data_IF_226875044064
#
_entry.id   IF_226875044064
#
_cell.length_a   1.000
_cell.length_b   1.000
_cell.length_c   1.000
_cell.angle_alpha   90.00
_cell.angle_beta   90.00
_cell.angle_gamma   90.00
#
_symmetry.space_group_name_H-M   'P 1'
#
loop_
_entity.id
_entity.type
_entity.pdbx_description
1 polymer ?
#
# COMPACT_ATOMS: atom_id res chain seq x y z
N UNK A 1 16.62 4.59 -4.09
CA UNK A 1 15.22 3.83 -4.06
C UNK A 1 13.95 4.54 -4.75
N UNK A 2 13.46 3.54 -5.77
CA UNK A 2 12.18 3.93 -6.17
C UNK A 2 11.03 3.24 -5.45
N UNK A 3 10.20 4.20 -4.82
CA UNK A 3 9.30 3.64 -3.83
C UNK A 3 7.37 3.38 -4.33
N UNK A 4 7.14 3.21 -4.62
CA UNK A 4 5.27 3.25 -5.11
C UNK A 4 4.67 2.34 -3.58
N UNK A 5 3.78 4.00 -3.06
CA UNK A 5 2.92 3.43 -2.04
C UNK A 5 1.58 3.60 -2.88
N UNK A 6 0.61 2.67 -2.28
CA UNK A 6 -0.69 2.28 -2.74
C UNK A 6 -1.49 2.36 -1.82
N UNK A 7 -3.09 3.21 -2.10
CA UNK A 7 -3.63 3.38 -0.84
C UNK A 7 -4.37 1.92 -1.08
N UNK A 8 -4.75 1.39 -0.15
CA UNK A 8 -6.20 0.21 -0.17
C UNK A 8 -7.62 0.30 0.01
N UNK A 9 -8.01 1.39 0.34
CA UNK A 9 -9.45 2.26 -0.36
C UNK A 9 -9.81 3.21 -0.86
N UNK A 10 -11.10 2.34 -1.40
CA UNK A 10 -11.84 3.36 -2.15
C UNK A 10 -13.08 4.42 -1.20
N UNK A 11 -12.82 4.37 -0.11
CA UNK A 11 -13.50 4.78 1.18
C UNK A 11 -13.50 6.14 1.02
N UNK A 12 -14.07 7.44 0.63
CA UNK A 12 -14.00 8.93 1.00
C UNK A 12 -13.70 9.06 2.73
N UNK A 13 -13.13 10.41 2.77
CA UNK A 13 -12.47 10.31 4.17
C UNK A 13 -11.49 9.33 5.11
N UNK A 14 -11.11 8.42 4.44
CA UNK A 14 -10.38 7.47 4.79
C UNK A 14 -8.70 7.97 5.32
N UNK A 15 -8.34 7.62 6.48
CA UNK A 15 -7.10 7.30 7.31
C UNK A 15 -6.00 7.54 6.37
N UNK A 16 -6.17 6.21 5.78
CA UNK A 16 -5.27 5.35 5.03
C UNK A 16 -4.49 6.69 3.90
N UNK A 17 -5.21 7.38 3.63
CA UNK A 17 -4.90 8.27 2.35
C UNK A 17 -3.98 9.60 3.39
N UNK A 18 -4.32 9.60 4.53
CA UNK A 18 -3.81 11.22 5.21
C UNK A 18 -1.89 10.07 5.54
N UNK A 19 -1.93 8.55 6.33
CA UNK A 19 -0.89 8.28 6.28
C UNK A 19 0.29 7.79 5.57
N UNK A 20 -0.80 7.50 3.97
CA UNK A 20 -0.14 7.56 2.56
C UNK A 20 0.61 8.80 2.34
N UNK A 21 0.23 9.58 2.38
CA UNK A 21 0.44 10.98 2.18
C UNK A 21 1.82 11.55 3.05
N UNK A 22 1.75 11.39 4.25
CA UNK A 22 2.52 11.55 5.00
C UNK A 22 4.35 10.16 5.10
N UNK A 23 3.50 9.14 4.44
CA UNK A 23 4.84 8.07 4.22
C UNK A 23 5.74 8.59 3.19
N UNK A 24 4.69 8.67 1.95
CA UNK A 24 5.44 9.55 1.01
C UNK A 24 6.30 11.04 1.23
N UNK A 25 6.29 11.37 1.99
CA UNK A 25 7.40 12.60 2.13
C UNK A 25 8.75 12.14 2.50
N UNK A 26 8.33 10.93 3.79
CA UNK A 26 9.84 10.17 3.85
C UNK A 26 10.20 9.47 2.85
N UNK A 27 9.19 8.66 1.80
CA UNK A 27 10.23 8.25 0.60
C UNK A 27 10.55 8.91 -0.27
N UNK A 28 10.15 10.38 -0.29
CA UNK A 28 10.45 11.18 -1.25
C UNK A 28 11.78 11.58 -0.83
N UNK A 29 12.48 12.09 1.37
CA UNK A 29 13.66 12.26 1.16
C UNK A 29 15.02 10.87 0.98
N UNK A 30 14.21 10.25 0.97
CA UNK A 30 15.11 8.81 0.59
C UNK A 30 15.50 8.67 -0.89
N UNK A 31 14.73 9.26 -1.91
CA UNK A 31 14.56 8.17 -3.52
C UNK A 31 13.16 8.80 -3.88
N UNK A 32 13.07 8.29 -5.03
CA UNK A 32 11.84 8.72 -5.96
C UNK A 32 11.19 8.07 -5.22
N UNK A 33 9.68 8.90 -4.95
CA UNK A 33 8.45 8.31 -4.28
C UNK A 33 7.33 8.96 -5.30
N UNK A 34 5.90 7.84 -5.52
CA UNK A 34 5.11 7.78 -5.89
C UNK A 34 3.64 7.37 -5.46
N UNK A 35 2.70 7.90 -5.34
CA UNK A 35 1.71 7.63 -4.74
C UNK A 35 0.68 6.98 -5.71
N UNK A 36 -0.12 6.01 -5.46
CA UNK A 36 -1.83 5.74 -6.57
C UNK A 36 -2.39 5.33 -5.35
N UNK A 37 -3.12 6.40 -5.51
CA UNK A 37 -4.40 6.65 -4.52
C UNK A 37 -5.86 5.61 -5.32
N UNK A 38 -6.06 5.04 -4.24
CA UNK A 38 -7.39 3.77 -4.64
C UNK A 38 -8.56 4.79 -4.86
N UNK A 39 -9.09 6.16 -4.49
CA UNK A 39 -10.11 6.55 -4.17
C UNK A 39 -9.70 7.83 -5.09
N UNK A 40 -9.11 7.67 -5.97
CA UNK A 40 -8.92 8.62 -7.15
C UNK A 40 -9.05 7.97 -8.61
N UNK A 41 -9.31 6.81 -8.18
CA UNK A 41 -8.84 5.77 -9.36
C UNK A 41 -10.13 5.37 -9.75
N UNK A 42 -10.71 4.73 -11.50
CA UNK A 42 -11.61 3.82 -11.92
C UNK A 42 -11.05 2.18 -11.80
N UNK A 43 -11.48 1.59 -10.75
CA UNK A 43 -10.94 0.11 -11.16
C UNK A 43 -11.98 -0.95 -11.00
N UNK A 44 -12.54 -1.32 -12.04
CA UNK A 44 -13.82 -2.02 -12.05
C UNK A 44 -13.18 -3.15 -11.57
N UNK A 45 -14.23 -4.48 -11.18
CA UNK A 45 -14.18 -5.79 -11.03
C UNK A 45 -13.62 -6.41 -11.86
N UNK A 46 -12.38 -7.19 -11.73
CA UNK A 46 -11.55 -7.75 -12.55
C UNK A 46 -12.18 -9.34 -12.85
N UNK A 47 -12.44 -8.99 -14.40
CA UNK A 47 -13.32 -10.16 -14.77
C UNK A 47 -11.92 -11.40 -15.74
N UNK A 48 -10.77 -10.60 -15.63
CA UNK A 48 -9.86 -11.44 -16.51
C UNK A 48 -8.39 -10.52 -16.03
N UNK A 49 -7.11 -10.97 -16.34
CA UNK A 49 -5.99 -10.36 -15.87
C UNK A 49 -5.48 -9.66 -16.78
N UNK A 50 -4.58 -8.23 -16.64
CA UNK A 50 -4.09 -7.38 -17.48
C UNK A 50 -3.56 -8.22 -19.06
N UNK A 51 -2.68 -8.89 -18.44
CA UNK A 51 -1.92 -9.72 -19.78
C UNK A 51 -3.27 -10.37 -20.49
N UNK A 52 -4.18 -10.57 -20.34
CA UNK A 52 -5.16 -11.75 -20.81
C UNK A 52 -6.42 -10.26 -21.32
N UNK A 53 -6.61 -9.39 -21.26
CA UNK A 53 -7.37 -8.32 -21.44
C UNK A 53 -6.82 -7.28 -22.87
N UNK A 54 -7.66 -7.60 -23.72
CA UNK A 54 -7.53 -6.77 -24.91
C UNK A 54 -7.49 -5.10 -25.18
N UNK A 55 -8.12 -5.25 -23.83
CA UNK A 55 -8.77 -2.98 -23.92
C UNK A 55 -8.56 -2.87 -22.61
N UNK A 56 -7.69 -3.10 -21.73
CA UNK A 56 -7.54 -2.98 -19.99
C UNK A 56 -7.85 -1.71 -19.31
N UNK A 57 -8.42 -1.73 -18.22
CA UNK A 57 -8.76 0.19 -17.88
C UNK A 57 -7.70 1.05 -17.87
N UNK A 58 -7.26 2.24 -18.34
CA UNK A 58 -6.46 2.95 -18.10
C UNK A 58 -5.56 2.95 -17.01
N UNK A 59 -6.42 3.39 -15.85
CA UNK A 59 -5.94 2.95 -13.90
C UNK A 59 -5.59 2.39 -13.99
N UNK A 60 -5.39 0.77 -14.48
CA UNK A 60 -4.73 -0.20 -14.23
C UNK A 60 -3.68 -0.43 -14.83
N UNK A 61 -3.27 0.12 -16.12
CA UNK A 61 -2.57 0.31 -17.17
C UNK A 61 -1.24 0.81 -15.89
N UNK A 62 -2.02 2.65 -15.93
CA UNK A 62 -0.69 3.10 -15.02
C UNK A 62 -0.37 2.30 -14.02
N UNK A 63 -1.55 1.53 -13.15
CA UNK A 63 -0.76 0.48 -11.81
C UNK A 63 0.38 -0.28 -12.48
N UNK A 64 0.54 -1.19 -13.14
CA UNK A 64 1.06 -1.65 -13.76
C UNK A 64 2.45 -0.91 -14.26
N UNK A 65 2.65 -0.08 -14.66
CA UNK A 65 3.66 0.94 -15.11
C UNK A 65 4.25 1.83 -13.96
N UNK A 66 3.83 1.49 -12.74
CA UNK A 66 4.04 2.36 -11.31
C UNK A 66 4.65 1.48 -11.02
N UNK A 67 3.72 0.02 -10.58
CA UNK A 67 4.35 -1.26 -10.65
C UNK A 67 6.04 -1.33 -11.16
N UNK A 68 5.85 -2.01 -12.49
CA UNK A 68 7.17 -2.33 -13.43
C UNK A 68 8.24 -1.12 -12.97
N UNK A 69 8.19 0.30 -12.53
CA UNK A 69 8.88 1.41 -12.25
C UNK A 69 9.69 1.01 -11.04
N UNK A 70 8.83 0.65 -10.24
CA UNK A 70 8.85 0.64 -8.65
C UNK A 70 10.38 -0.37 -8.65
N UNK A 71 11.20 -0.16 -7.37
CA UNK A 71 12.00 -1.20 -6.64
C UNK A 71 10.91 -1.68 -5.26
N UNK A 72 10.36 -0.90 -4.52
CA UNK A 72 9.41 -1.26 -3.62
C UNK A 72 8.15 -0.87 -4.05
N UNK A 73 7.30 -2.23 -3.84
CA UNK A 73 4.98 -1.70 -3.06
C UNK A 73 4.98 -1.37 -2.15
N UNK A 74 4.58 -0.39 -1.81
CA UNK A 74 3.96 -0.32 -0.20
C UNK A 74 2.62 -0.25 -0.06
N UNK A 75 2.02 -1.22 0.31
CA UNK A 75 0.55 -0.96 0.61
C UNK A 75 0.39 -0.30 1.76
N UNK A 76 -0.95 0.71 1.79
CA UNK A 76 -1.31 1.57 2.56
C UNK A 76 -2.56 1.28 2.88
N UNK A 77 -2.92 0.19 3.86
CA UNK A 77 -4.24 -0.13 3.63
C UNK A 77 -4.88 -0.49 5.49
N UNK A 78 -6.21 -0.14 5.20
CA UNK A 78 -6.98 -0.29 6.76
C UNK A 78 -7.68 -2.14 6.74
N UNK A 79 -7.88 -2.31 8.00
CA UNK A 79 -8.42 -3.38 8.12
C UNK A 79 -9.99 -3.85 8.02
N UNK A 80 -10.08 -4.31 7.30
CA UNK A 80 -11.55 -4.36 7.02
C UNK A 80 -12.43 -6.02 7.15
N UNK A 81 -13.01 -5.88 8.52
CA UNK A 81 -13.79 -7.46 8.62
C UNK A 81 -12.71 -8.79 8.67
N UNK A 82 -11.35 -7.95 9.15
CA UNK A 82 -10.37 -8.67 9.71
C UNK A 82 -9.55 -9.27 8.55
N UNK A 83 -9.30 -8.79 7.34
CA UNK A 83 -8.94 -9.04 6.18
C UNK A 83 -8.69 -7.19 5.41
N UNK A 84 -8.13 -7.35 4.44
CA UNK A 84 -8.16 -6.19 3.43
C UNK A 84 -8.76 -6.03 2.99
N UNK A 85 -9.35 -4.61 2.53
CA UNK A 85 -10.61 -3.95 1.60
C UNK A 85 -10.38 -4.89 0.46
N UNK A 86 -11.71 -5.10 0.02
CA UNK A 86 -12.11 -6.11 -1.06
C UNK A 86 -11.42 -4.84 -2.39
N UNK A 87 -11.60 -3.64 -2.74
CA UNK A 87 -11.18 -3.11 -3.59
C UNK A 87 -9.70 -3.28 -3.70
N UNK A 88 -8.49 -3.37 -3.11
CA UNK A 88 -6.94 -3.19 -2.54
C UNK A 88 -6.82 -5.06 -3.41
N UNK A 89 -8.03 -5.95 -3.01
CA UNK A 89 -7.56 -7.69 -3.22
C UNK A 89 -7.88 -7.58 -4.67
N UNK A 90 -9.06 -6.84 -5.47
CA UNK A 90 -9.30 -6.39 -6.70
C UNK A 90 -8.44 -5.99 -7.61
N UNK A 91 -7.47 -4.61 -6.95
CA UNK A 91 -6.53 -4.19 -8.02
C UNK A 91 -5.90 -4.90 -8.06
N UNK A 92 -4.73 -6.37 -6.82
CA UNK A 92 -3.53 -6.80 -6.90
C UNK A 92 -3.83 -8.04 -7.81
N UNK A 93 -5.16 -8.43 -7.75
CA UNK A 93 -5.52 -9.48 -8.79
C UNK A 93 -5.08 -9.32 -10.48
N UNK A 94 -5.45 -7.92 -10.67
CA UNK A 94 -5.61 -7.35 -11.76
C UNK A 94 -3.75 -8.01 -12.68
N UNK A 95 -2.91 -8.13 -11.67
CA UNK A 95 -1.70 -8.10 -11.86
C UNK A 95 -1.36 -9.62 -11.54
N UNK A 96 -0.05 -10.43 -11.88
CA UNK A 96 0.53 -11.49 -11.35
C UNK A 96 2.27 -11.43 -11.28
N UNK A 97 2.67 -11.66 -13.12
CA UNK A 97 3.76 -11.92 -13.26
C UNK A 97 4.80 -10.80 -13.26
N UNK A 98 4.11 -9.26 -13.01
CA UNK A 98 4.76 -8.42 -12.58
C UNK A 98 5.36 -8.07 -11.23
N UNK A 99 4.48 -9.15 -10.44
CA UNK A 99 5.12 -8.99 -9.19
C UNK A 99 6.05 -10.38 -8.54
N UNK A 100 6.86 -10.83 -9.90
CA UNK A 100 7.88 -11.67 -9.79
C UNK A 100 9.14 -11.38 -9.25
N UNK A 101 9.69 -11.57 -7.60
CA UNK A 101 10.70 -10.91 -7.16
C UNK A 101 10.63 -9.81 -6.53
N UNK A 102 9.47 -8.88 -6.69
CA UNK A 102 9.40 -7.37 -6.14
C UNK A 102 9.04 -7.57 -4.82
N UNK A 103 9.95 -6.29 -3.82
CA UNK A 103 9.69 -6.11 -2.76
C UNK A 103 8.74 -5.24 -2.31
N UNK A 104 7.92 -5.99 -1.53
CA UNK A 104 6.36 -5.91 -0.86
C UNK A 104 6.93 -5.26 0.57
N UNK A 105 6.23 -4.21 1.13
CA UNK A 105 6.22 -3.13 2.28
C UNK A 105 4.64 -2.95 2.86
N UNK A 106 4.79 -3.05 3.91
CA UNK A 106 3.31 -2.73 4.72
C UNK A 106 2.86 -1.92 5.54
N UNK A 107 2.12 -0.69 5.54
CA UNK A 107 1.25 0.34 6.69
C UNK A 107 -0.04 -0.31 6.65
N UNK A 108 -0.48 -0.99 7.86
CA UNK A 108 -1.62 -1.52 7.81
C UNK A 108 -2.25 -0.45 9.23
N UNK A 109 -3.33 -0.33 9.29
CA UNK A 109 -4.44 0.79 9.80
C UNK A 109 -5.59 0.12 10.20
N UNK A 110 -5.65 0.61 11.89
CA UNK A 110 -6.87 0.68 12.46
C UNK A 110 -7.32 1.61 13.45
N UNK A 111 -8.87 1.95 13.51
CA UNK A 111 -9.47 2.74 14.67
C UNK A 111 -8.88 2.22 16.40
N UNK A 112 -8.52 0.79 15.74
CA UNK A 112 -8.53 0.59 17.66
C UNK A 112 -6.74 -0.05 17.71
N UNK A 113 -6.85 -0.78 18.81
CA UNK A 113 -5.33 -0.61 19.18
C UNK A 113 -4.02 -1.69 18.41
N UNK A 114 -5.01 -2.58 17.14
CA UNK A 114 -4.45 -3.70 16.75
C UNK A 114 -3.47 -3.32 15.94
N UNK A 115 -4.00 -2.29 14.93
CA UNK A 115 -3.01 -1.36 13.42
C UNK A 115 -3.01 -2.37 12.38
N UNK A 116 -4.43 -3.85 12.60
CA UNK A 116 -4.76 -3.79 11.08
C UNK A 116 -3.49 -5.16 10.68
N UNK A 117 -2.99 -5.87 12.12
CA UNK A 117 -1.92 -6.69 11.95
C UNK A 117 -2.98 -8.32 11.42
N UNK A 118 -4.28 -8.25 11.13
CA UNK A 118 -4.80 -9.44 10.29
C UNK A 118 -4.84 -8.92 8.87
N UNK A 119 -5.01 -7.65 8.56
CA UNK A 119 -5.04 -7.54 7.27
C UNK A 119 -3.22 -7.37 6.72
N UNK A 120 -2.55 -7.90 7.75
CA UNK A 120 -1.14 -7.05 7.43
C UNK A 120 -0.68 -9.24 7.00
N UNK A 121 -1.06 -9.75 8.02
CA UNK A 121 -1.22 -11.07 7.93
C UNK A 121 -1.45 -11.61 6.35
N UNK A 122 -2.81 -11.20 5.86
CA UNK A 122 -3.32 -11.54 4.73
C UNK A 122 -2.28 -11.12 3.49
N UNK A 123 -1.59 -9.90 3.87
CA UNK A 123 -1.02 -9.74 2.42
C UNK A 123 0.57 -10.31 2.42
N UNK A 124 0.74 -10.50 3.60
CA UNK A 124 2.26 -11.21 3.26
C UNK A 124 1.71 -12.50 2.63
N UNK A 125 0.47 -13.35 2.95
CA UNK A 125 -0.03 -14.71 2.53
C UNK A 125 0.09 -14.02 0.71
N UNK A 126 -0.74 -13.27 0.54
CA UNK A 126 -1.15 -12.41 -0.78
C UNK A 126 0.73 -12.58 -1.53
N UNK A 127 1.31 -11.68 -1.07
CA UNK A 127 2.46 -11.49 -1.70
C UNK A 127 3.35 -12.93 -2.07
N UNK A 128 3.42 -13.66 -1.10
CA UNK A 128 4.35 -14.83 -1.51
C UNK A 128 3.83 -15.70 -2.53
N UNK A 129 2.33 -15.59 -2.38
CA UNK A 129 1.69 -16.69 -3.42
C UNK A 129 1.80 -16.01 -4.85
N UNK A 130 1.86 -14.69 -5.28
CA UNK A 130 2.13 -14.10 -6.43
C UNK A 130 3.99 -13.68 -6.65
N UNK A 131 4.54 -14.53 -6.00
CA UNK A 131 5.91 -14.57 -6.23
C UNK A 131 6.91 -13.17 -5.92
N UNK A 132 6.09 -12.21 -4.99
CA UNK A 132 6.69 -11.09 -4.10
C UNK A 132 7.65 -11.69 -3.09
N UNK A 133 8.82 -10.48 -2.42
CA UNK A 133 9.27 -10.64 -1.36
C UNK A 133 8.57 -9.72 -0.40
N UNK A 134 7.99 -10.32 0.89
CA UNK A 134 7.54 -9.62 2.18
C UNK A 134 8.52 -9.19 2.41
N UNK A 135 8.45 -7.73 2.88
CA UNK A 135 9.77 -7.07 3.55
C UNK A 135 8.78 -6.12 5.09
N UNK A 136 9.40 -5.27 5.52
CA UNK A 136 8.78 -4.69 6.55
C UNK A 136 7.88 -4.02 6.90
N UNK A 137 7.06 -4.16 7.60
CA UNK A 137 5.72 -3.56 8.15
C UNK A 137 5.08 -2.82 9.51
N UNK A 138 4.31 -1.87 9.31
CA UNK A 138 4.77 -0.71 10.09
C UNK A 138 2.42 -0.43 10.79
N UNK A 139 2.39 -0.92 11.78
CA UNK A 139 1.33 -0.94 12.04
C UNK A 139 0.76 0.16 12.60
N UNK A 140 -0.02 1.11 12.48
CA UNK A 140 -0.73 1.90 12.84
C UNK A 140 -2.14 1.53 13.30
N UNK A 141 -2.34 1.99 14.89
CA UNK A 141 -3.25 1.88 16.13
C UNK A 141 -3.91 2.66 16.36
N UNK A 142 -5.02 3.25 17.02
CA UNK A 142 -5.39 3.84 16.84
C UNK A 142 -5.34 5.42 16.36
N UNK A 143 -5.81 5.36 14.68
CA UNK A 143 -5.08 6.28 13.82
C UNK A 143 -5.85 7.74 14.23
N UNK A 144 -6.76 7.80 14.63
CA UNK A 144 -7.58 8.42 15.27
C UNK A 144 -7.19 9.55 15.90
N UNK A 145 -6.22 9.02 16.77
CA UNK A 145 -5.55 9.63 18.09
C UNK A 145 -4.16 10.37 17.69
N UNK A 146 -3.68 9.96 16.58
CA UNK A 146 -2.10 10.14 15.91
C UNK A 146 -2.24 10.83 14.87
N UNK A 147 -3.22 10.87 13.97
CA UNK A 147 -3.56 11.06 12.45
C UNK A 147 -4.65 12.05 12.43
N UNK A 148 -4.59 13.46 12.66
CA UNK A 148 -5.85 14.76 12.67
C UNK A 148 -5.19 14.89 10.99
N UNK A 149 -6.29 15.95 10.94
CA UNK A 149 -5.95 17.19 9.44
C UNK A 149 -4.79 17.65 9.85
N UNK A 150 -4.56 18.47 10.45
CA UNK A 150 -3.73 19.51 11.20
C UNK A 150 -2.37 18.78 11.74
N UNK A 151 -2.45 18.04 12.12
CA UNK A 151 -0.94 17.03 13.03
C UNK A 151 -1.14 15.96 13.09
N UNK A 152 0.25 15.06 13.07
CA UNK A 152 0.76 13.95 13.03
C UNK A 152 1.32 13.87 14.63
N UNK A 153 1.10 12.91 15.57
CA UNK A 153 1.91 12.85 16.82
C UNK A 153 3.44 12.54 16.67
N UNK A 154 4.13 12.91 17.09
CA UNK A 154 5.57 12.91 17.27
C UNK A 154 6.07 11.31 16.90
N UNK A 155 5.41 10.53 17.96
CA UNK A 155 5.61 8.82 17.49
C UNK A 155 5.47 8.64 16.25
N UNK A 156 4.21 8.89 15.70
CA UNK A 156 4.11 7.77 14.43
C UNK A 156 5.55 9.25 13.49
N UNK A 157 5.80 10.37 13.19
CA UNK A 157 6.85 10.92 12.99
C UNK A 157 7.84 10.23 12.92
N UNK A 158 8.63 10.01 14.16
CA UNK A 158 9.05 8.25 14.13
C UNK A 158 9.14 7.14 13.34
N UNK A 159 8.33 6.66 13.72
CA UNK A 159 7.98 5.34 13.37
C UNK A 159 7.64 5.30 12.15
N UNK A 160 7.60 6.35 10.97
CA UNK A 160 7.38 6.39 10.02
C UNK A 160 8.61 6.50 8.96
N UNK A 161 9.44 7.49 9.75
CA UNK A 161 10.70 7.18 9.69
C UNK A 161 11.70 6.13 9.51
N UNK A 162 11.34 6.20 10.66
CA UNK A 162 12.66 4.42 10.82
C UNK A 162 11.40 3.61 10.23
N UNK A 163 10.35 3.56 9.67
CA UNK A 163 9.91 2.57 9.19
C UNK A 163 10.31 2.40 7.36
N UNK A 164 10.95 3.85 6.67
CA UNK A 164 11.01 4.06 5.72
C UNK A 164 12.71 3.61 5.48
N UNK A 165 13.45 4.28 6.40
CA UNK A 165 15.37 3.54 6.60
C UNK A 165 15.02 1.99 6.23
N UNK A 166 14.21 1.46 7.21
CA UNK A 166 14.18 -0.64 7.22
C UNK A 166 13.83 -0.61 5.44
N UNK A 167 12.91 -0.51 5.33
CA UNK A 167 12.68 -0.30 3.97
C UNK A 167 14.28 -0.26 2.98
N UNK A 168 14.27 0.74 2.72
CA UNK A 168 15.66 1.44 2.14
C UNK A 168 16.53 0.09 2.29
N UNK A 169 16.59 -0.32 3.91
CA UNK A 169 17.78 -1.48 4.14
C UNK A 169 17.28 -2.88 2.58
N UNK A 170 15.64 -3.16 2.85
CA UNK A 170 15.35 -4.09 2.82
C UNK A 170 15.37 -4.48 1.26
N UNK A 171 15.44 -2.98 0.35
CA UNK A 171 15.61 -3.21 -0.71
C UNK A 171 16.75 -3.83 -1.64
#
# INVERSE_FOLDING_TARGET
MKALLVTGTVREGNKSQQVAKEALNYFSEAGDAKLFDLCEKEVPLMEQRLSHDDSPPEDVKEFRELVDWSDVVILVTPEYNHSIPGALKNLIDYLYEEYDGKAFSYITISAGGFGGVRAQSHLHDITLAVGGRPGPSLHVSNVNEHFSEENISEEYQERLKSFAEKVEDFV
#
